data_IF_776612574251
#
_entry.id   IF_776612574251
#
_cell.length_a   1.000
_cell.length_b   1.000
_cell.length_c   1.000
_cell.angle_alpha   90.00
_cell.angle_beta   90.00
_cell.angle_gamma   90.00
#
_symmetry.space_group_name_H-M   'P 1'
#
loop_
_entity.id
_entity.type
_entity.pdbx_description
1 polymer ?
#
# COMPACT_ATOMS: atom_id res chain seq x y z
N UNK A 1 -7.86 -8.85 2.58
CA UNK A 1 -6.95 -7.69 3.43
C UNK A 1 -7.08 -8.61 4.63
N UNK A 2 -8.37 -8.84 5.50
CA UNK A 2 -8.70 -9.17 6.78
C UNK A 2 -7.86 -10.22 7.09
N UNK A 3 -8.65 -11.47 6.13
CA UNK A 3 -8.23 -12.62 6.98
C UNK A 3 -6.67 -13.26 6.20
N UNK A 4 -6.08 -12.56 5.51
CA UNK A 4 -4.66 -12.54 5.50
C UNK A 4 -3.74 -12.24 6.72
N UNK A 5 -3.94 -11.08 6.95
CA UNK A 5 -3.64 -10.50 8.21
C UNK A 5 -3.75 -10.93 9.71
N UNK A 6 -5.05 -11.85 9.74
CA UNK A 6 -5.36 -12.35 10.76
C UNK A 6 -4.52 -14.26 10.97
N UNK A 7 -4.23 -14.73 9.74
CA UNK A 7 -3.33 -15.94 9.60
C UNK A 7 -2.17 -16.26 10.87
N UNK A 8 -1.34 -15.40 10.49
CA UNK A 8 0.22 -15.40 11.59
C UNK A 8 -0.49 -15.49 12.62
N UNK A 9 -1.22 -14.24 13.69
CA UNK A 9 -1.96 -14.47 14.94
C UNK A 9 -2.92 -16.09 15.29
N UNK A 10 -3.35 -16.42 14.34
CA UNK A 10 -3.75 -17.94 14.51
C UNK A 10 -2.78 -19.04 14.33
N UNK A 11 -1.50 -18.58 14.24
CA UNK A 11 0.18 -20.15 14.01
C UNK A 11 0.73 -19.51 15.23
N UNK A 12 0.74 -18.09 15.74
CA UNK A 12 1.60 -17.92 16.39
C UNK A 12 1.79 -16.85 17.41
N UNK A 13 1.55 -16.57 18.51
CA UNK A 13 1.38 -15.55 19.92
C UNK A 13 2.46 -14.25 19.46
N UNK A 14 1.95 -13.81 18.53
CA UNK A 14 2.51 -12.40 18.14
C UNK A 14 1.69 -11.08 18.87
N UNK A 15 2.41 -10.02 19.05
CA UNK A 15 1.86 -9.22 20.14
C UNK A 15 1.66 -7.88 19.29
N UNK A 16 1.29 -7.81 18.25
CA UNK A 16 0.62 -7.18 17.12
C UNK A 16 0.08 -7.90 15.75
N UNK A 17 -0.95 -6.56 15.21
CA UNK A 17 -1.03 -7.08 13.86
C UNK A 17 -0.44 -6.20 12.75
N UNK A 18 -0.26 -6.48 11.54
CA UNK A 18 0.08 -5.22 10.63
C UNK A 18 -0.89 -5.57 9.62
N UNK A 19 -1.20 -4.50 9.16
CA UNK A 19 -2.16 -4.32 8.14
C UNK A 19 -1.61 -4.65 6.78
N UNK A 20 -2.38 -5.92 5.99
CA UNK A 20 -2.37 -6.14 4.69
C UNK A 20 -2.42 -5.73 3.61
N UNK A 21 -1.61 -4.52 2.96
CA UNK A 21 -1.67 -3.42 2.02
C UNK A 21 -0.30 -3.26 1.28
N UNK A 22 -0.01 -2.59 0.57
CA UNK A 22 1.41 -1.86 -0.70
C UNK A 22 1.48 -0.47 -0.18
N UNK A 23 3.02 -0.37 -0.36
CA UNK A 23 3.48 1.03 -0.01
C UNK A 23 2.96 1.49 -1.21
N UNK A 24 2.99 1.00 -2.59
CA UNK A 24 2.82 1.58 -3.88
C UNK A 24 0.81 1.81 -4.00
N UNK A 25 0.53 1.70 -3.10
CA UNK A 25 -1.01 2.06 -3.02
C UNK A 25 -0.67 3.79 -3.02
N UNK A 26 -0.10 4.62 -2.34
CA UNK A 26 -0.07 6.25 -2.31
C UNK A 26 0.18 6.01 -4.25
N UNK A 27 1.94 6.01 -5.04
CA UNK A 27 1.93 5.91 -6.00
C UNK A 27 0.94 5.66 -7.11
N UNK A 28 -0.55 4.93 -7.21
CA UNK A 28 -1.16 4.26 -7.89
C UNK A 28 -2.37 5.81 -7.07
N UNK A 29 -2.86 5.83 -6.46
CA UNK A 29 -3.64 6.75 -6.33
C UNK A 29 -3.46 8.01 -6.85
N UNK A 30 -1.89 8.36 -7.05
CA UNK A 30 -1.47 9.58 -7.64
C UNK A 30 -1.05 9.33 -9.11
N UNK A 31 -1.99 8.35 -9.75
CA UNK A 31 -2.40 8.46 -11.12
C UNK A 31 -1.35 7.84 -11.91
N UNK A 32 -0.05 6.79 -11.25
CA UNK A 32 0.98 6.29 -12.29
C UNK A 32 0.55 4.99 -12.89
N UNK A 33 -0.86 4.30 -12.59
CA UNK A 33 -1.03 3.29 -13.14
C UNK A 33 0.03 1.96 -12.76
N UNK A 34 -0.44 1.42 -11.67
CA UNK A 34 0.37 0.07 -10.90
C UNK A 34 0.21 -1.22 -11.92
N UNK A 35 0.29 -2.22 -11.98
CA UNK A 35 0.31 -3.46 -12.62
C UNK A 35 1.12 -3.79 -11.62
N UNK A 36 0.81 -5.50 -11.34
CA UNK A 36 2.11 -6.20 -10.87
C UNK A 36 1.37 -7.42 -11.74
N UNK A 37 2.43 -7.60 -12.09
CA UNK A 37 2.51 -8.81 -13.16
C UNK A 37 3.32 -10.55 -12.32
N UNK A 38 2.90 -11.50 -12.84
CA UNK A 38 3.73 -12.69 -11.77
C UNK A 38 4.82 -12.94 -12.36
N UNK A 39 6.07 -13.01 -11.36
CA UNK A 39 7.58 -13.19 -11.77
C UNK A 39 7.79 -11.95 -12.06
N UNK A 40 7.45 -10.64 -12.35
CA UNK A 40 8.10 -9.75 -12.73
C UNK A 40 7.87 -8.11 -11.73
N UNK A 41 7.35 -8.52 -10.41
CA UNK A 41 7.24 -7.61 -9.70
C UNK A 41 6.09 -6.37 -9.71
N UNK A 42 5.94 -5.08 -9.14
CA UNK A 42 5.17 -4.40 -9.29
C UNK A 42 5.93 -3.19 -10.71
N UNK A 43 4.77 -3.04 -11.44
CA UNK A 43 5.22 -1.97 -12.71
C UNK A 43 4.31 -0.75 -12.81
N UNK A 44 4.90 0.45 -12.91
CA UNK A 44 4.05 1.39 -13.44
C UNK A 44 4.30 1.81 -14.87
N UNK A 45 2.60 1.85 -15.14
CA UNK A 45 2.20 2.31 -16.94
C UNK A 45 3.27 3.72 -17.39
N UNK A 46 2.97 4.70 -15.82
CA UNK A 46 3.90 6.53 -16.71
C UNK A 46 4.80 6.51 -15.62
N UNK A 47 6.04 5.94 -15.49
CA UNK A 47 7.39 6.76 -14.80
C UNK A 47 7.57 7.99 -15.09
N UNK A 48 8.19 8.44 -14.15
CA UNK A 48 8.86 9.87 -13.89
C UNK A 48 10.17 10.00 -14.49
N UNK A 49 9.58 10.28 -15.51
CA UNK A 49 11.44 10.71 -16.13
C UNK A 49 11.58 11.60 -16.27
N UNK A 50 10.71 13.32 -15.88
CA UNK A 50 11.35 14.83 -15.81
C UNK A 50 10.31 15.41 -15.10
N UNK A 51 10.98 16.73 -15.02
CA UNK A 51 10.19 17.61 -14.14
C UNK A 51 8.67 17.93 -14.33
N UNK A 52 8.19 17.82 -15.55
CA UNK A 52 6.74 17.88 -16.21
C UNK A 52 5.98 16.58 -15.57
N UNK A 53 6.60 15.73 -15.58
CA UNK A 53 5.88 14.80 -14.86
C UNK A 53 5.13 14.07 -13.50
N UNK A 54 6.79 15.09 -13.04
CA UNK A 54 6.50 15.29 -11.56
C UNK A 54 5.30 16.26 -11.25
N UNK A 55 5.24 17.65 -11.85
CA UNK A 55 4.08 18.39 -12.37
C UNK A 55 2.92 18.12 -12.40
N UNK A 56 2.69 16.83 -13.19
CA UNK A 56 1.25 16.27 -13.54
C UNK A 56 0.64 15.65 -12.50
N UNK A 57 1.46 15.46 -11.27
CA UNK A 57 1.45 14.13 -10.69
C UNK A 57 0.45 14.80 -9.48
N UNK A 58 -1.03 14.12 -9.05
CA UNK A 58 -1.99 14.38 -8.41
C UNK A 58 -1.84 14.27 -7.17
N UNK A 59 -2.38 15.03 -6.37
CA UNK A 59 -2.10 14.70 -4.49
C UNK A 59 -2.82 13.61 -4.40
N UNK A 60 -2.49 12.72 -3.99
CA UNK A 60 -3.54 11.12 -3.85
C UNK A 60 -5.12 11.42 -3.41
N UNK A 61 -6.21 10.84 -3.93
CA UNK A 61 -7.26 11.36 -3.63
C UNK A 61 -7.19 10.51 -2.60
N UNK A 62 -8.00 11.09 -1.30
CA UNK A 62 -8.63 9.68 -0.22
C UNK A 62 -9.65 8.76 -0.18
N UNK A 63 -10.58 9.17 -1.62
CA UNK A 63 -11.51 8.28 -1.63
C UNK A 63 -10.60 6.65 -3.04
N UNK A 64 -10.20 7.39 -2.90
CA UNK A 64 -8.60 6.42 -4.24
C UNK A 64 -7.83 5.25 -3.17
N UNK A 65 -8.05 5.97 -1.65
CA UNK A 65 -7.57 4.78 -0.89
C UNK A 65 -8.55 4.23 0.12
N UNK A 66 -9.85 4.17 0.08
CA UNK A 66 -11.13 3.84 0.92
C UNK A 66 -10.80 2.52 1.17
N UNK A 67 -10.26 1.35 0.17
CA UNK A 67 -10.46 0.08 0.83
C UNK A 67 -9.16 -0.26 1.82
N UNK A 68 -8.11 0.73 1.57
CA UNK A 68 -7.33 0.73 2.70
C UNK A 68 -7.93 0.69 4.15
N UNK A 69 -8.32 2.23 3.78
CA UNK A 69 -9.87 2.39 5.41
C UNK A 69 -10.68 1.39 5.99
N UNK A 70 -11.33 0.70 4.91
CA UNK A 70 -12.38 0.01 4.88
C UNK A 70 -11.78 -1.44 5.66
N UNK A 71 -10.38 -2.05 5.51
CA UNK A 71 -9.49 -2.96 5.77
C UNK A 71 -9.17 -2.58 7.18
N UNK A 72 -8.63 -1.39 7.73
CA UNK A 72 -7.90 -1.35 8.87
C UNK A 72 -9.12 -1.43 9.64
N UNK A 73 -10.50 -0.49 9.38
CA UNK A 73 -11.50 -0.90 9.75
C UNK A 73 -12.18 -2.17 10.37
N UNK A 74 -11.98 -3.38 9.30
CA UNK A 74 -12.29 -4.22 9.51
C UNK A 74 -11.52 -5.10 9.61
N UNK A 75 -10.33 -5.28 10.10
CA UNK A 75 -9.24 -6.38 11.10
C UNK A 75 -9.75 -5.48 12.35
N UNK A 76 -9.79 -4.26 12.58
CA UNK A 76 -9.71 -3.58 13.93
C UNK A 76 -10.94 -4.31 14.54
N UNK A 77 -11.59 -4.29 13.69
CA UNK A 77 -13.42 -5.24 14.74
C UNK A 77 -13.20 -6.75 14.83
N UNK A 78 -12.36 -7.71 13.76
CA UNK A 78 -11.87 -8.51 13.51
C UNK A 78 -11.06 -9.02 14.69
N UNK A 79 -10.02 -8.41 15.16
CA UNK A 79 -9.09 -8.15 16.27
C UNK A 79 -9.80 -8.10 18.03
N UNK A 80 -10.71 -7.62 17.78
CA UNK A 80 -11.26 -7.20 18.51
C UNK A 80 -11.01 -7.05 20.30
N UNK A 81 -9.62 -6.30 20.09
CA UNK A 81 -8.68 -5.62 21.09
C UNK A 81 -7.48 -6.66 21.74
N UNK A 82 -8.02 -7.73 20.97
CA UNK A 82 -6.61 -8.88 21.09
C UNK A 82 -5.39 -8.34 20.83
N UNK A 83 -4.59 -7.77 19.96
CA UNK A 83 -3.71 -7.39 19.73
C UNK A 83 -3.84 -5.41 19.06
N UNK A 84 -2.99 -4.94 19.10
CA UNK A 84 -2.70 -3.71 18.25
C UNK A 84 -2.43 -4.17 17.19
N UNK A 85 -3.05 -3.12 15.88
CA UNK A 85 -2.84 -2.53 14.74
C UNK A 85 -1.73 -2.05 14.45
N UNK A 86 -1.08 -2.09 13.36
CA UNK A 86 0.08 -1.70 12.74
C UNK A 86 -0.46 -1.05 11.50
N UNK A 87 -0.93 0.10 11.22
CA UNK A 87 -0.75 0.68 9.92
C UNK A 87 0.49 1.13 9.65
N UNK A 88 1.23 1.56 7.99
CA UNK A 88 2.06 1.56 7.37
C UNK A 88 1.85 2.41 5.95
N UNK A 89 2.92 3.15 5.65
CA UNK A 89 3.35 3.48 4.37
C UNK A 89 4.69 3.53 3.88
N UNK A 90 5.52 3.63 2.64
CA UNK A 90 5.95 4.00 1.96
C UNK A 90 6.94 4.87 2.38
N UNK A 91 8.30 4.98 2.74
CA UNK A 91 9.12 6.55 2.97
C UNK A 91 8.80 7.47 1.43
N UNK A 92 8.82 9.26 1.40
CA UNK A 92 8.86 9.61 0.38
C UNK A 92 10.10 8.82 -0.82
N UNK A 93 11.04 9.10 -0.48
CA UNK A 93 12.49 8.47 -0.74
C UNK A 93 12.19 7.39 -1.61
N UNK A 94 11.69 5.88 -0.70
CA UNK A 94 11.44 5.08 -1.28
C UNK A 94 10.10 4.72 -2.35
N UNK A 95 9.29 5.56 -2.29
CA UNK A 95 8.30 5.68 -3.46
C UNK A 95 8.84 6.31 -4.40
N UNK A 96 9.49 7.47 -4.25
CA UNK A 96 9.81 8.36 -5.39
C UNK A 96 11.01 7.28 -6.59
N UNK A 97 11.62 6.12 -5.61
CA UNK A 97 12.51 5.29 -6.22
C UNK A 97 11.48 4.82 -7.20
N UNK A 98 11.06 3.99 -6.84
CA UNK A 98 9.55 3.18 -7.60
C UNK A 98 8.89 3.96 -8.53
N UNK A 99 8.19 5.33 -8.47
CA UNK A 99 7.81 6.27 -9.50
C UNK A 99 9.06 6.25 -10.34
N UNK A 100 9.95 6.52 -10.16
CA UNK A 100 11.18 7.05 -11.64
C UNK A 100 11.40 5.78 -12.21
N UNK A 101 11.79 4.73 -11.22
CA UNK A 101 12.91 3.76 -11.89
C UNK A 101 11.43 2.69 -12.73
N UNK A 102 10.12 3.03 -12.14
CA UNK A 102 9.01 2.49 -12.94
C UNK A 102 8.80 0.97 -12.65
N UNK A 103 9.86 0.85 -11.75
CA UNK A 103 9.51 -1.44 -11.74
C UNK A 103 10.08 -1.74 -10.85
N UNK A 104 10.30 -2.69 -9.75
CA UNK A 104 10.90 -3.14 -8.57
C UNK A 104 11.79 -4.08 -8.55
#
# INVERSE_FOLDING_TARGET
ATEVTLQPLARFPLDAAILFSDILTVPDAMGLGLSVTEGEGPRFERPLVDEAAILRLMAPDPSRLRYVYDAVASIKLALDGSVPLIGFAGSPFTLACYMIEGSG
#
